data_IF_128681087858
#
_entry.id   IF_128681087858
#
_cell.length_a   1.000
_cell.length_b   1.000
_cell.length_c   1.000
_cell.angle_alpha   90.00
_cell.angle_beta   90.00
_cell.angle_gamma   90.00
#
_symmetry.space_group_name_H-M   'P 1'
#
loop_
_entity.id
_entity.type
_entity.pdbx_description
1 polymer ?
#
# COMPACT_ATOMS: atom_id res chain seq x y z
N UNK A 1 -10.91 -5.63 16.02
CA UNK A 1 -9.79 -5.66 15.21
C UNK A 1 -10.40 -4.73 13.87
N UNK A 2 -9.00 -4.27 13.35
CA UNK A 2 -8.99 -2.70 12.86
C UNK A 2 -9.80 -3.43 11.34
N UNK A 3 -10.40 -2.42 10.84
CA UNK A 3 -10.78 -2.37 9.72
C UNK A 3 -9.84 -1.45 8.78
N UNK A 4 -9.98 -1.92 7.86
CA UNK A 4 -8.89 -1.59 6.44
C UNK A 4 -9.78 -0.94 5.85
N UNK A 5 -9.75 0.00 5.42
CA UNK A 5 -10.38 1.19 4.48
C UNK A 5 -9.15 1.50 3.09
N UNK A 6 -9.83 1.40 1.74
CA UNK A 6 -9.02 2.04 0.64
C UNK A 6 -9.62 2.92 0.34
N UNK A 7 -8.67 4.06 0.35
CA UNK A 7 -9.53 5.77 -0.58
C UNK A 7 -9.31 5.15 -2.00
N UNK A 8 -10.02 6.05 -2.59
CA UNK A 8 -10.13 5.96 -4.22
C UNK A 8 -8.45 6.04 -4.58
N UNK A 9 -7.41 7.08 -4.09
CA UNK A 9 -6.90 7.24 -4.47
C UNK A 9 -5.77 6.08 -4.39
N UNK A 10 -5.56 5.28 -3.65
CA UNK A 10 -4.81 3.86 -3.35
C UNK A 10 -5.59 2.84 -4.36
N UNK A 11 -6.59 2.70 -4.38
CA UNK A 11 -7.08 2.14 -5.09
C UNK A 11 -6.53 1.98 -6.63
N UNK A 12 -6.54 3.51 -7.07
CA UNK A 12 -6.53 4.09 -8.44
C UNK A 12 -4.44 3.63 -8.50
N UNK A 13 -4.04 3.92 -7.39
CA UNK A 13 -2.38 3.50 -7.29
C UNK A 13 -2.43 2.09 -7.76
N UNK A 14 -3.08 1.25 -6.88
CA UNK A 14 -3.16 -0.61 -7.23
C UNK A 14 -3.40 -0.74 -8.55
N UNK A 15 -3.96 -0.24 -9.65
CA UNK A 15 -4.68 -0.57 -10.69
C UNK A 15 -3.70 0.32 -11.94
N UNK A 16 -3.25 1.32 -11.26
CA UNK A 16 -1.31 1.44 -12.18
C UNK A 16 -0.92 0.78 -12.44
N UNK A 17 -0.10 -0.22 -11.12
CA UNK A 17 0.99 -0.47 -10.84
C UNK A 17 0.38 -2.22 -11.60
N UNK A 18 -0.88 -2.47 -11.87
CA UNK A 18 -1.44 -3.84 -12.76
C UNK A 18 -1.10 -3.48 -13.82
N UNK A 19 -1.31 -2.41 -13.92
CA UNK A 19 -1.95 -1.97 -15.42
C UNK A 19 -0.08 -1.99 -16.35
N UNK A 20 0.69 -1.43 -15.78
CA UNK A 20 2.18 -0.95 -15.73
C UNK A 20 2.79 -2.48 -15.72
N UNK A 21 2.90 -3.70 -14.76
CA UNK A 21 2.69 -4.99 -15.05
C UNK A 21 2.26 -5.79 -16.00
N UNK A 22 1.39 -5.72 -15.85
CA UNK A 22 0.45 -6.48 -17.21
C UNK A 22 1.49 -6.09 -18.52
N UNK A 23 1.40 -4.94 -18.80
CA UNK A 23 2.23 -4.54 -20.27
C UNK A 23 3.83 -4.91 -20.91
N UNK A 24 4.30 -4.60 -19.40
CA UNK A 24 5.78 -4.92 -19.22
C UNK A 24 6.02 -6.41 -19.02
N UNK A 25 5.03 -7.43 -18.45
CA UNK A 25 5.27 -8.60 -18.16
C UNK A 25 4.48 -9.42 -18.59
N UNK A 26 3.40 -9.68 -17.93
CA UNK A 26 1.78 -10.35 -18.08
C UNK A 26 1.05 -10.20 -17.13
N UNK A 27 -0.12 -10.87 -17.51
CA UNK A 27 -1.46 -10.72 -16.28
C UNK A 27 -1.20 -11.84 -15.29
N UNK A 28 -0.79 -12.65 -15.62
CA UNK A 28 -0.39 -13.51 -14.14
C UNK A 28 0.74 -12.95 -13.07
N UNK A 29 1.99 -12.25 -13.73
CA UNK A 29 2.53 -11.08 -12.48
C UNK A 29 1.82 -10.25 -12.36
N UNK A 30 0.84 -9.72 -13.23
CA UNK A 30 0.71 -8.58 -12.63
C UNK A 30 -0.50 -8.73 -11.16
N UNK A 31 -1.19 -9.87 -11.01
CA UNK A 31 -2.20 -10.37 -10.08
C UNK A 31 -0.97 -10.69 -9.01
N UNK A 32 -0.05 -11.54 -9.67
CA UNK A 32 0.32 -11.97 -8.47
C UNK A 32 0.97 -10.82 -7.36
N UNK A 33 1.88 -9.27 -8.22
CA UNK A 33 2.02 -8.70 -7.20
C UNK A 33 1.11 -7.75 -6.59
N UNK A 34 0.12 -7.68 -7.25
CA UNK A 34 -1.28 -7.01 -6.82
C UNK A 34 -1.32 -7.64 -5.45
N UNK A 35 -1.52 -9.10 -5.38
CA UNK A 35 -2.15 -9.84 -4.66
C UNK A 35 -1.02 -10.07 -3.08
N UNK A 36 0.32 -10.11 -3.22
CA UNK A 36 1.30 -9.99 -2.80
C UNK A 36 0.95 -8.24 -1.55
N UNK A 37 0.68 -7.49 -2.46
CA UNK A 37 0.37 -6.02 -2.32
C UNK A 37 -0.62 -6.24 -1.15
N UNK A 38 -1.52 -6.47 -1.37
CA UNK A 38 -2.96 -6.59 -0.62
C UNK A 38 -2.84 -7.57 0.31
N UNK A 39 -1.95 -8.68 0.82
CA UNK A 39 -1.81 -9.47 1.75
C UNK A 39 -1.15 -8.93 2.51
N UNK A 40 -0.01 -7.84 2.14
CA UNK A 40 0.80 -7.25 2.92
C UNK A 40 0.02 -6.16 3.80
N UNK A 41 -1.25 -5.34 3.42
CA UNK A 41 -1.99 -4.58 3.58
C UNK A 41 -3.08 -5.23 5.30
N UNK A 42 -2.98 -6.26 4.48
CA UNK A 42 -4.50 -6.84 5.14
C UNK A 42 -2.97 -7.26 6.95
N UNK A 43 -1.90 -7.05 7.22
CA UNK A 43 -1.33 -7.81 8.34
C UNK A 43 -1.10 -6.11 9.37
N UNK A 44 -2.19 -4.89 8.23
CA UNK A 44 -1.66 -3.77 9.38
C UNK A 44 -3.52 -4.02 10.19
N UNK A 45 -3.98 -5.19 10.29
CA UNK A 45 -5.21 -4.87 10.72
C UNK A 45 -5.49 -5.39 12.23
N UNK A 46 -4.21 -6.58 12.66
CA UNK A 46 -3.73 -6.72 13.56
C UNK A 46 -2.23 -6.08 14.02
N UNK A 47 -1.77 -5.39 13.44
CA UNK A 47 -0.10 -4.46 13.71
C UNK A 47 -0.31 -3.16 13.43
N UNK A 48 -1.29 -2.37 13.59
CA UNK A 48 -1.56 -1.18 12.69
C UNK A 48 -0.63 -0.06 13.00
N UNK A 49 0.29 -0.54 13.99
CA UNK A 49 1.36 0.80 14.31
C UNK A 49 2.63 -0.23 13.72
N UNK A 50 2.62 -0.94 12.87
CA UNK A 50 4.02 -1.45 12.28
C UNK A 50 4.85 -0.66 11.45
N UNK A 51 4.26 0.52 10.48
CA UNK A 51 4.55 1.26 10.09
C UNK A 51 5.25 2.53 10.69
N UNK A 52 6.63 3.18 10.27
CA UNK A 52 7.20 4.20 10.55
C UNK A 52 6.47 5.38 10.03
N UNK A 53 6.87 6.38 10.82
CA UNK A 53 6.31 7.42 10.75
C UNK A 53 6.80 8.18 9.05
N UNK A 54 5.39 8.62 8.09
CA UNK A 54 6.00 9.60 7.32
C UNK A 54 6.18 10.66 6.87
N UNK A 55 6.68 11.31 5.46
CA UNK A 55 6.88 12.34 5.65
C UNK A 55 5.57 13.21 5.85
N UNK A 56 3.90 12.66 5.56
CA UNK A 56 2.91 13.52 5.95
C UNK A 56 2.90 13.37 7.18
N UNK A 57 2.60 14.54 8.09
CA UNK A 57 2.15 14.32 9.46
C UNK A 57 1.16 13.69 9.45
N UNK A 58 0.91 12.47 10.77
CA UNK A 58 -0.27 11.90 10.66
C UNK A 58 -0.12 10.27 10.05
N UNK A 59 0.43 10.24 9.47
CA UNK A 59 0.43 9.27 8.42
C UNK A 59 1.85 8.26 8.29
N UNK A 60 2.08 6.78 7.82
CA UNK A 60 3.24 5.84 7.91
C UNK A 60 3.21 5.54 7.53
N UNK A 61 4.23 4.43 7.31
CA UNK A 61 5.10 4.11 5.31
C UNK A 61 4.85 2.26 6.23
N UNK A 62 4.62 1.78 5.63
CA UNK A 62 4.79 -0.19 5.55
C UNK A 62 5.38 -0.04 4.50
N UNK A 63 6.70 -0.83 4.52
CA UNK A 63 7.31 -1.67 3.45
C UNK A 63 6.77 -2.98 2.75
N UNK A 64 6.44 -3.05 1.70
CA UNK A 64 5.93 -4.32 1.75
C UNK A 64 7.11 -5.35 1.55
N UNK A 65 6.80 -6.31 3.19
CA UNK A 65 8.45 -7.36 2.87
C UNK A 65 8.63 -8.04 1.53
N UNK A 66 7.52 -8.86 1.19
CA UNK A 66 8.24 -9.56 -0.08
C UNK A 66 8.29 -8.83 -1.38
N UNK A 67 7.86 -7.26 -1.71
CA UNK A 67 8.18 -6.86 -2.57
C UNK A 67 8.62 -5.34 -2.03
N UNK A 68 9.69 -5.16 -1.38
CA UNK A 68 10.48 -3.87 -0.66
C UNK A 68 10.46 -2.62 -1.64
N UNK A 69 9.87 -2.41 -2.76
CA UNK A 69 10.12 -1.81 -3.73
C UNK A 69 9.11 -0.74 -3.74
N UNK A 70 7.78 -1.50 -2.96
CA UNK A 70 6.42 -0.99 -2.54
C UNK A 70 6.17 -0.60 -1.09
N UNK A 71 5.52 0.45 -1.10
CA UNK A 71 5.75 1.30 0.23
C UNK A 71 4.01 1.31 0.56
N UNK A 72 3.39 1.29 1.46
CA UNK A 72 2.00 1.42 1.27
C UNK A 72 2.05 2.55 2.60
N UNK A 73 1.61 3.96 2.38
CA UNK A 73 0.93 5.05 2.87
C UNK A 73 -0.32 4.59 3.35
N UNK A 74 -0.72 5.06 4.96
CA UNK A 74 -1.48 4.68 5.82
C UNK A 74 -1.73 5.62 6.56
N UNK A 75 -3.02 5.66 7.09
CA UNK A 75 -3.27 6.43 8.38
C UNK A 75 -4.18 5.87 9.32
N UNK A 76 -4.03 5.57 10.26
CA UNK A 76 -4.61 5.27 11.62
C UNK A 76 -5.92 6.25 12.28
N UNK A 77 -7.23 5.76 12.12
CA UNK A 77 -8.11 6.63 11.96
C UNK A 77 -9.33 5.55 13.13
N UNK A 78 -9.58 6.88 13.94
CA UNK A 78 -10.55 6.18 15.33
C UNK A 78 -11.72 6.16 14.88
N UNK A 79 -12.71 5.15 15.35
CA UNK A 79 -12.05 4.41 16.66
C UNK A 79 -10.97 3.05 15.98
N UNK A 80 -11.39 2.18 15.43
CA UNK A 80 -10.32 0.98 14.65
C UNK A 80 -10.64 0.83 13.35
N UNK A 81 -9.37 1.76 12.12
CA UNK A 81 -9.73 1.82 11.09
C UNK A 81 -8.23 1.86 10.94
N UNK A 82 -7.54 1.22 9.51
CA UNK A 82 -6.98 1.96 8.79
C UNK A 82 -7.41 2.62 7.45
N UNK A 83 -6.72 3.18 7.04
CA UNK A 83 -7.46 4.55 5.75
C UNK A 83 -5.67 4.02 4.87
N UNK A 84 -5.97 3.46 3.81
CA UNK A 84 -5.00 3.28 3.02
C UNK A 84 -5.01 4.28 2.36
N UNK A 85 -3.66 5.61 2.36
CA UNK A 85 -3.93 6.69 1.60
C UNK A 85 -3.00 6.49 0.22
N UNK A 86 -1.63 5.47 -0.22
CA UNK A 86 -1.59 5.26 -1.45
C UNK A 86 -0.57 4.57 -0.77
N UNK A 87 -0.37 3.48 -2.25
CA UNK A 87 0.46 2.97 -2.51
C UNK A 87 2.07 3.57 -3.47
N UNK A 88 3.04 3.13 -3.14
CA UNK A 88 3.83 3.60 -4.10
C UNK A 88 5.07 2.79 -4.18
N UNK A 89 5.25 3.23 -5.49
CA UNK A 89 6.80 2.01 -6.27
C UNK A 89 8.01 3.05 -5.60
N UNK A 90 9.04 2.41 -5.14
CA UNK A 90 10.03 3.15 -4.43
C UNK A 90 11.41 3.81 -5.63
N UNK A 91 10.45 3.16 -6.78
CA UNK A 91 11.27 4.75 -7.94
C UNK A 91 10.60 5.73 -8.43
N UNK A 92 9.54 5.49 -8.03
CA UNK A 92 8.72 7.10 -7.91
C UNK A 92 9.02 8.04 -7.22
N UNK A 93 8.90 8.86 -7.64
CA UNK A 93 9.48 10.70 -7.00
C UNK A 93 8.63 10.26 -6.16
N UNK A 94 8.59 10.72 -4.50
CA UNK A 94 7.80 10.67 -3.32
C UNK A 94 8.42 12.36 -3.17
N UNK A 95 8.44 12.90 -4.08
CA UNK A 95 8.62 14.51 -3.59
C UNK A 95 7.71 15.10 -3.08
N UNK A 96 8.93 15.89 -2.27
CA UNK A 96 7.75 16.46 -1.48
C UNK A 96 7.81 18.23 -1.71
#
# INVERSE_FOLDING_TARGET
>A
MTQIRWTSKSVSDLKSISSYIERQRNLATANKVCRIIYDAVQVLRQFPEIGKASIEEGTREYVVPALPSYIVVYRIVQPEAVQIIRIWHGAQQRQE
#
